data_IF_032652746341
#
_entry.id   IF_032652746341
#
_cell.length_a   1.000
_cell.length_b   1.000
_cell.length_c   1.000
_cell.angle_alpha   90.00
_cell.angle_beta   90.00
_cell.angle_gamma   90.00
#
_symmetry.space_group_name_H-M   'P 1'
#
loop_
_entity.id
_entity.type
_entity.pdbx_description
1 polymer ?
#
# COMPACT_ATOMS: atom_id res chain seq x y z
N UNK A 1 12.39 -19.82 7.92
CA UNK A 1 11.84 -18.67 7.63
C UNK A 1 11.94 -17.67 8.77
N UNK A 2 13.08 -16.35 8.28
CA UNK A 2 13.31 -15.74 8.46
C UNK A 2 12.65 -14.46 9.55
N UNK A 3 12.13 -15.01 10.91
CA UNK A 3 12.09 -14.31 12.86
C UNK A 3 12.56 -13.27 12.83
N UNK A 4 13.71 -13.46 12.45
CA UNK A 4 14.70 -12.24 13.46
C UNK A 4 14.74 -10.77 13.02
N UNK A 5 14.06 -10.88 11.82
CA UNK A 5 13.40 -9.15 11.39
C UNK A 5 12.11 -8.67 11.49
N UNK A 6 11.31 -9.93 12.04
CA UNK A 6 9.67 -9.45 12.12
C UNK A 6 9.53 -8.95 13.10
N UNK A 7 8.57 -7.55 12.99
CA UNK A 7 8.42 -6.63 13.91
C UNK A 7 7.49 -6.83 15.16
N UNK A 8 7.82 -6.53 16.23
CA UNK A 8 6.99 -7.08 17.46
C UNK A 8 5.49 -6.98 16.67
N UNK A 9 4.93 -6.13 16.58
CA UNK A 9 3.09 -6.69 15.99
C UNK A 9 3.04 -8.03 15.08
N UNK A 10 3.88 -8.92 14.14
CA UNK A 10 3.65 -9.66 13.79
C UNK A 10 4.59 -11.07 14.54
N UNK A 11 5.10 -10.74 15.37
CA UNK A 11 5.89 -12.03 16.37
C UNK A 11 5.28 -12.47 17.16
N UNK A 12 4.06 -11.83 17.71
CA UNK A 12 3.53 -12.12 18.87
C UNK A 12 2.07 -12.53 18.58
N UNK A 13 1.98 -13.80 18.51
CA UNK A 13 0.72 -14.58 18.32
C UNK A 13 -0.02 -15.06 17.40
N UNK A 14 -0.22 -13.92 16.20
CA UNK A 14 -0.45 -14.01 14.80
C UNK A 14 -0.10 -14.76 13.62
N UNK A 15 -0.45 -15.63 14.03
CA UNK A 15 -0.04 -16.91 12.34
C UNK A 15 -1.48 -16.84 11.56
N UNK A 16 -2.31 -15.53 11.62
CA UNK A 16 -3.65 -15.75 11.29
C UNK A 16 -3.63 -14.40 10.03
N UNK A 17 -2.40 -13.51 10.10
CA UNK A 17 -2.29 -12.54 9.14
C UNK A 17 -1.83 -13.56 8.04
N UNK A 18 -2.77 -13.63 7.49
CA UNK A 18 -2.98 -14.08 5.70
C UNK A 18 -2.40 -13.14 4.57
N UNK A 19 -2.94 -12.12 5.05
CA UNK A 19 -2.87 -10.71 3.95
C UNK A 19 -2.37 -9.45 4.71
N UNK A 20 -1.21 -9.07 4.34
CA UNK A 20 -0.67 -7.59 4.63
C UNK A 20 -0.84 -6.99 3.69
N UNK A 21 -1.44 -5.49 3.37
CA UNK A 21 -1.71 -4.44 2.53
C UNK A 21 -0.83 -3.39 2.85
N UNK A 22 -0.36 -2.83 1.84
CA UNK A 22 0.65 -1.83 1.80
C UNK A 22 0.30 -0.94 0.99
N UNK A 23 0.45 0.33 0.92
CA UNK A 23 0.34 1.51 0.12
C UNK A 23 1.64 2.32 -0.14
N UNK A 24 2.23 1.42 -1.01
CA UNK A 24 3.65 2.04 -1.52
C UNK A 24 4.13 3.14 -2.32
N UNK A 25 4.21 3.96 -2.20
CA UNK A 25 4.92 5.38 -2.39
C UNK A 25 5.89 5.02 -3.49
N UNK A 26 5.60 5.21 -4.74
CA UNK A 26 7.24 4.88 -6.30
C UNK A 26 7.41 6.46 -6.60
N UNK A 27 8.33 6.85 -6.73
CA UNK A 27 9.10 8.17 -6.90
C UNK A 27 9.10 7.99 -8.37
N UNK A 28 8.68 8.79 -8.84
CA UNK A 28 8.45 9.20 -10.53
C UNK A 28 9.33 10.56 -11.21
N UNK A 29 9.70 10.25 -12.29
CA UNK A 29 10.03 11.74 -12.90
C UNK A 29 8.77 12.72 -12.88
N UNK A 30 9.91 14.02 -12.66
CA UNK A 30 8.83 15.22 -12.46
C UNK A 30 7.97 15.18 -13.76
N UNK A 31 6.14 15.20 -13.44
CA UNK A 31 5.92 15.54 -15.11
C UNK A 31 5.97 16.61 -15.52
N UNK A 32 5.67 16.54 -17.05
CA UNK A 32 6.02 18.44 -17.79
C UNK A 32 5.13 19.06 -17.38
N UNK A 33 3.42 18.59 -17.30
CA UNK A 33 2.55 19.43 -17.05
C UNK A 33 2.02 19.87 -15.35
N UNK A 34 2.52 21.44 -15.06
CA UNK A 34 1.91 21.30 -13.80
C UNK A 34 1.07 20.92 -13.37
N UNK A 35 0.02 20.54 -13.86
CA UNK A 35 -1.41 20.04 -13.23
C UNK A 35 -1.13 18.47 -12.51
N UNK A 36 -0.23 17.66 -13.58
CA UNK A 36 -0.18 16.19 -13.13
C UNK A 36 1.01 16.68 -12.33
N UNK A 37 2.37 17.90 -12.19
CA UNK A 37 3.04 17.76 -10.86
C UNK A 37 2.46 18.02 -9.29
N UNK A 38 1.63 19.19 -9.81
CA UNK A 38 0.85 19.05 -8.33
C UNK A 38 -0.35 18.13 -7.46
N UNK A 39 -1.08 16.97 -9.32
CA UNK A 39 -1.68 15.80 -8.38
C UNK A 39 -0.38 14.71 -7.86
N UNK A 40 0.71 14.30 -8.76
CA UNK A 40 1.43 13.84 -8.02
C UNK A 40 2.29 14.05 -7.03
N UNK A 41 2.42 15.03 -6.50
CA UNK A 41 2.93 15.68 -5.28
C UNK A 41 3.06 15.04 -4.14
N UNK A 42 3.91 13.76 -3.44
CA UNK A 42 4.10 13.79 -1.98
C UNK A 42 4.51 14.62 -1.44
N UNK A 43 4.19 15.76 -0.42
CA UNK A 43 4.35 16.37 0.98
C UNK A 43 5.41 15.84 1.47
N UNK A 44 5.17 14.28 1.99
CA UNK A 44 5.78 13.18 3.11
C UNK A 44 7.20 13.29 2.39
N UNK A 45 7.25 12.77 1.39
CA UNK A 45 8.35 12.65 0.15
C UNK A 45 9.23 13.36 -0.44
N UNK A 46 8.45 14.80 -0.49
CA UNK A 46 8.66 15.98 -0.93
C UNK A 46 9.42 15.67 -2.81
N UNK A 47 8.47 15.04 -3.02
CA UNK A 47 9.04 14.72 -4.77
C UNK A 47 7.92 13.98 -5.08
N UNK A 48 7.50 14.39 -6.92
CA UNK A 48 6.73 13.50 -7.16
C UNK A 48 6.84 11.50 -7.02
N UNK A 49 5.65 11.55 -6.64
CA UNK A 49 5.22 9.68 -6.71
C UNK A 49 4.05 9.55 -6.94
N UNK A 50 4.04 8.07 -7.28
CA UNK A 50 2.62 7.78 -7.58
C UNK A 50 2.35 6.65 -6.51
N UNK A 51 0.58 6.66 -6.49
CA UNK A 51 0.55 5.37 -4.92
C UNK A 51 -0.19 3.78 -5.28
N UNK A 52 0.56 2.83 -4.95
CA UNK A 52 0.12 1.67 -5.42
C UNK A 52 -0.45 1.04 -4.06
N UNK A 53 -1.17 -0.14 -4.40
CA UNK A 53 -1.69 -0.72 -3.64
C UNK A 53 -1.07 -2.16 -3.75
N UNK A 54 -0.41 -2.70 -2.77
CA UNK A 54 0.19 -4.04 -2.80
C UNK A 54 -0.12 -5.02 -1.67
N UNK A 55 -0.84 -6.14 -1.84
CA UNK A 55 -0.77 -7.24 -1.15
C UNK A 55 0.12 -8.19 -1.05
N UNK A 56 0.55 -8.18 0.10
CA UNK A 56 1.46 -9.38 0.26
C UNK A 56 0.72 -10.77 1.26
N UNK A 57 0.64 -12.26 0.86
CA UNK A 57 0.30 -13.21 1.36
C UNK A 57 1.68 -14.09 1.89
N UNK A 58 1.14 -14.72 2.04
CA UNK A 58 3.03 -15.22 2.94
C UNK A 58 4.34 -14.58 2.18
N UNK A 59 4.57 -13.22 3.15
CA UNK A 59 5.93 -12.69 2.41
C UNK A 59 6.09 -12.81 1.03
N UNK A 60 5.15 -12.80 -0.18
CA UNK A 60 5.13 -13.05 -0.78
C UNK A 60 4.41 -12.29 -1.85
N UNK A 61 4.81 -11.33 -2.75
CA UNK A 61 3.52 -10.36 -3.54
C UNK A 61 2.49 -10.84 -3.94
N UNK A 62 1.56 -11.12 -3.72
CA UNK A 62 -0.10 -11.60 -4.57
C UNK A 62 -0.70 -10.70 -5.35
N UNK A 63 -0.22 -9.30 -5.13
CA UNK A 63 -0.97 -8.92 -5.80
C UNK A 63 -0.73 -7.43 -6.25
N UNK A 64 -0.31 -6.80 -7.26
CA UNK A 64 -0.58 -4.85 -7.93
C UNK A 64 -1.62 -4.34 -8.16
N UNK A 65 -1.85 -3.11 -7.43
CA UNK A 65 -3.15 -2.58 -8.19
C UNK A 65 -2.80 -1.22 -9.08
N UNK A 66 -3.56 -1.02 -9.81
CA UNK A 66 -3.21 0.24 -10.42
C UNK A 66 -2.81 1.00 -9.55
N UNK A 67 -1.39 1.76 -10.20
CA UNK A 67 -0.89 3.22 -9.66
C UNK A 67 -1.76 4.42 -9.66
N UNK A 68 -2.14 5.15 -8.42
CA UNK A 68 -3.09 6.71 -8.24
C UNK A 68 -1.82 7.48 -7.95
N UNK A 69 -2.44 8.86 -8.34
CA UNK A 69 -1.77 10.23 -8.04
C UNK A 69 -1.55 10.37 -6.58
N UNK A 70 -0.59 10.38 -5.90
CA UNK A 70 -0.26 10.70 -4.54
C UNK A 70 -1.35 11.28 -3.87
N UNK A 71 -2.23 12.23 -4.22
CA UNK A 71 -3.14 13.32 -3.75
C UNK A 71 -3.88 12.18 -3.62
N UNK A 72 -3.93 11.43 -3.82
CA UNK A 72 -5.79 10.63 -3.74
C UNK A 72 -5.49 10.07 -2.01
N UNK A 73 -6.70 9.97 -1.06
CA UNK A 73 -6.31 9.19 -0.19
C UNK A 73 -6.37 7.80 0.21
N UNK A 74 -6.02 7.24 1.12
CA UNK A 74 -5.67 6.09 1.58
C UNK A 74 -7.19 5.17 1.37
N UNK A 75 -8.40 5.86 1.95
CA UNK A 75 -9.42 5.84 1.90
C UNK A 75 -9.86 5.63 0.60
N UNK A 76 -10.04 6.63 -0.54
CA UNK A 76 -10.40 6.10 -2.07
C UNK A 76 -9.16 5.44 -2.58
N UNK A 77 -7.97 4.87 -2.55
CA UNK A 77 -7.37 4.19 -3.00
C UNK A 77 -8.19 2.58 -2.56
N UNK A 78 -8.75 2.32 -1.64
CA UNK A 78 -9.34 1.23 -1.02
C UNK A 78 -10.59 0.68 -2.14
N UNK A 79 -11.53 2.11 -2.15
CA UNK A 79 -12.61 2.32 -2.65
C UNK A 79 -12.64 2.06 -4.20
N UNK A 80 -11.05 2.39 -4.49
CA UNK A 80 -10.65 2.41 -6.21
C UNK A 80 -10.77 1.04 -6.50
N UNK A 81 -9.78 0.79 -5.83
CA UNK A 81 -9.61 -0.45 -5.98
C UNK A 81 -10.73 -1.87 -5.22
N UNK A 82 -11.22 -2.12 -4.97
CA UNK A 82 -12.54 -2.50 -4.46
C UNK A 82 -11.73 -3.50 -3.45
N UNK A 83 -10.92 -3.41 -2.80
CA UNK A 83 -10.60 -3.88 -1.80
C UNK A 83 -11.73 -5.02 -0.85
N UNK A 84 -12.53 -4.11 -0.38
CA UNK A 84 -13.39 -5.05 0.88
C UNK A 84 -14.33 -6.14 -0.25
N UNK A 85 -14.39 -5.96 -1.06
CA UNK A 85 -15.12 -7.30 -2.11
C UNK A 85 -14.59 -8.23 -2.17
N UNK A 86 -13.20 -8.29 -1.79
CA UNK A 86 -12.13 -9.31 -2.13
C UNK A 86 -11.40 -10.04 -0.86
N UNK A 87 -11.48 -9.41 0.26
CA UNK A 87 -11.76 -9.97 1.84
C UNK A 87 -12.60 -10.83 2.03
N UNK A 88 -12.06 -12.33 3.07
CA UNK A 88 -12.94 -12.70 3.29
C UNK A 88 -13.00 -12.22 5.09
N UNK A 89 -14.35 -12.51 5.87
CA UNK A 89 -14.44 -11.74 7.12
C UNK A 89 -13.52 -12.34 8.32
N UNK A 90 -12.75 -13.22 8.08
CA UNK A 90 -11.87 -13.53 8.84
C UNK A 90 -10.37 -13.38 8.54
N UNK A 91 -10.14 -12.42 7.59
CA UNK A 91 -8.73 -11.59 7.27
C UNK A 91 -8.84 -10.92 8.00
N UNK A 92 -7.55 -11.00 8.29
CA UNK A 92 -6.86 -9.92 9.31
C UNK A 92 -6.16 -9.03 8.56
N UNK A 93 -6.33 -8.23 8.13
CA UNK A 93 -5.40 -7.00 7.24
C UNK A 93 -5.00 -5.96 8.36
N UNK A 94 -3.48 -5.69 7.85
CA UNK A 94 -2.56 -5.30 8.23
C UNK A 94 -2.10 -4.01 7.30
N UNK A 95 -3.09 -2.55 7.85
CA UNK A 95 -2.26 -1.73 6.89
C UNK A 95 -0.81 -0.90 7.34
N UNK A 96 0.07 -0.65 6.60
CA UNK A 96 1.48 -0.20 7.23
C UNK A 96 0.96 1.36 6.90
N UNK A 97 0.78 2.40 7.99
CA UNK A 97 0.77 3.81 7.66
C UNK A 97 2.31 4.11 7.85
N UNK A 98 2.49 4.30 6.04
CA UNK A 98 4.23 4.92 6.68
C UNK A 98 4.70 6.21 7.21
#
# INVERSE_FOLDING_TARGET
>A
MVTEYMPQPFSFGKNDVRITVDNTEFPIQKPSSCMEQQLTFSSCKNTNTLRGMIIISNCAISSIYPLYCASLSDKQLFINNKLMDRLDPIDVCVCCNG
#
